data_IF_389662678856
#
_entry.id   IF_389662678856
#
_cell.length_a   1.000
_cell.length_b   1.000
_cell.length_c   1.000
_cell.angle_alpha   90.00
_cell.angle_beta   90.00
_cell.angle_gamma   90.00
#
_symmetry.space_group_name_H-M   'P 1'
#
loop_
_entity.id
_entity.type
_entity.pdbx_description
1 polymer ?
#
# COMPACT_ATOMS: atom_id res chain seq x y z
N UNK A 1 18.24 -13.77 -17.98
CA UNK A 1 17.63 -12.77 -17.90
C UNK A 1 17.71 -11.94 -19.15
N UNK A 2 18.82 -11.60 -19.89
CA UNK A 2 19.18 -10.60 -21.40
C UNK A 2 17.92 -11.32 -22.79
N UNK A 3 17.90 -12.79 -22.50
CA UNK A 3 17.37 -13.16 -23.70
C UNK A 3 15.54 -13.26 -23.64
N UNK A 4 14.76 -13.00 -22.11
CA UNK A 4 13.62 -12.70 -22.34
C UNK A 4 13.16 -10.95 -22.54
N UNK A 5 14.61 -10.23 -22.84
CA UNK A 5 14.31 -8.90 -23.57
C UNK A 5 14.40 -9.17 -25.23
N UNK A 6 15.02 -10.24 -25.82
CA UNK A 6 15.01 -10.15 -27.05
C UNK A 6 13.41 -10.78 -27.92
N UNK A 7 13.20 -11.51 -27.12
CA UNK A 7 12.04 -11.96 -27.53
C UNK A 7 10.26 -11.74 -27.30
N UNK A 8 10.36 -10.40 -26.04
CA UNK A 8 9.40 -9.61 -26.18
C UNK A 8 8.13 -8.68 -27.02
N UNK A 9 8.81 -9.25 -28.72
CA UNK A 9 8.47 -8.45 -29.85
C UNK A 9 7.43 -9.40 -30.61
N UNK A 10 7.79 -10.54 -30.44
CA UNK A 10 7.43 -11.48 -31.40
C UNK A 10 5.88 -12.11 -30.88
N UNK A 11 4.99 -12.16 -31.33
CA UNK A 11 3.63 -13.01 -31.08
C UNK A 11 3.81 -14.19 -31.00
N UNK A 12 4.00 -14.64 -29.90
CA UNK A 12 3.77 -16.28 -29.58
C UNK A 12 4.44 -17.13 -28.54
N UNK A 13 5.65 -16.69 -27.91
CA UNK A 13 5.65 -17.40 -26.40
C UNK A 13 5.59 -16.67 -25.26
N UNK A 14 5.24 -17.01 -24.26
CA UNK A 14 4.59 -16.58 -22.76
C UNK A 14 5.14 -16.13 -21.92
N UNK A 15 5.54 -14.59 -22.00
CA UNK A 15 6.30 -13.48 -21.02
C UNK A 15 5.59 -13.89 -19.12
N UNK A 16 5.97 -13.78 -18.38
CA UNK A 16 5.60 -13.56 -17.15
C UNK A 16 4.77 -12.31 -17.03
N UNK A 17 3.22 -12.88 -17.23
CA UNK A 17 2.64 -11.18 -17.35
C UNK A 17 2.66 -10.50 -16.39
N UNK A 18 2.98 -9.44 -17.20
CA UNK A 18 2.81 -7.98 -16.52
C UNK A 18 1.54 -7.40 -16.23
N UNK A 19 1.86 -7.10 -14.96
CA UNK A 19 0.94 -6.27 -14.52
C UNK A 19 -0.34 -6.12 -15.43
N UNK A 20 -1.37 -6.17 -15.57
CA UNK A 20 -2.44 -5.06 -16.35
C UNK A 20 -2.14 -3.88 -16.47
N UNK A 21 -2.01 -3.08 -15.05
CA UNK A 21 -1.66 -1.20 -15.57
C UNK A 21 -0.50 -1.46 -16.22
N UNK A 22 0.62 -2.10 -15.63
CA UNK A 22 1.86 -1.35 -16.69
C UNK A 22 2.28 -1.96 -18.00
N UNK A 23 1.21 -3.18 -18.51
CA UNK A 23 1.18 -3.22 -19.79
C UNK A 23 0.27 -2.12 -20.42
N UNK A 24 -0.81 -2.38 -19.96
CA UNK A 24 -1.86 -0.44 -20.40
C UNK A 24 -0.92 0.46 -20.50
N UNK A 25 -0.01 0.45 -19.51
CA UNK A 25 0.89 1.66 -20.01
C UNK A 25 2.11 1.80 -20.81
N UNK A 26 2.67 0.25 -20.92
CA UNK A 26 3.43 0.26 -22.30
C UNK A 26 3.15 0.20 -23.39
N UNK A 27 1.34 -0.22 -23.46
CA UNK A 27 0.86 0.34 -24.69
C UNK A 27 0.77 2.32 -25.34
N UNK A 28 0.61 2.74 -24.20
CA UNK A 28 0.55 3.97 -24.43
C UNK A 28 2.00 4.85 -25.10
N UNK A 29 2.94 4.13 -23.75
CA UNK A 29 4.30 4.71 -24.04
C UNK A 29 4.96 4.03 -25.71
N UNK A 30 5.02 3.24 -25.88
CA UNK A 30 5.01 2.59 -26.93
C UNK A 30 4.28 3.50 -28.35
N UNK A 31 3.78 4.33 -28.39
CA UNK A 31 3.19 5.05 -29.08
C UNK A 31 3.95 6.44 -29.20
N UNK A 32 4.81 6.99 -28.14
CA UNK A 32 5.55 8.16 -27.91
C UNK A 32 6.79 8.35 -27.47
N UNK A 33 7.00 7.30 -26.78
CA UNK A 33 8.34 7.47 -26.20
C UNK A 33 9.51 6.20 -27.01
N UNK A 34 10.59 6.87 -27.66
CA UNK A 34 11.69 6.32 -27.85
C UNK A 34 12.92 5.67 -26.82
N UNK A 35 12.68 4.20 -27.18
CA UNK A 35 13.27 3.24 -25.74
C UNK A 35 14.74 3.46 -25.94
N UNK A 36 15.62 4.20 -26.69
CA UNK A 36 16.74 4.73 -27.17
C UNK A 36 16.88 6.10 -26.02
N UNK A 37 15.77 6.58 -24.96
CA UNK A 37 15.98 7.53 -24.04
C UNK A 37 16.47 6.94 -23.28
N UNK A 38 17.57 7.93 -22.69
CA UNK A 38 18.24 7.28 -21.66
C UNK A 38 18.22 8.59 -20.37
N UNK A 39 17.24 8.98 -20.47
CA UNK A 39 17.52 10.45 -19.36
C UNK A 39 15.98 11.60 -19.79
N UNK A 40 15.47 12.07 -18.10
CA UNK A 40 14.46 12.75 -18.67
C UNK A 40 14.54 14.00 -19.43
N UNK A 41 13.58 14.68 -20.44
CA UNK A 41 14.26 15.95 -20.94
C UNK A 41 13.91 16.96 -19.62
N UNK A 42 14.86 18.14 -19.68
CA UNK A 42 14.91 18.81 -18.48
C UNK A 42 14.24 20.12 -19.08
N UNK A 43 13.28 20.72 -18.31
CA UNK A 43 13.12 22.21 -19.06
C UNK A 43 14.02 23.22 -18.62
N UNK A 44 13.54 24.60 -18.66
CA UNK A 44 14.58 25.66 -18.03
C UNK A 44 14.39 25.74 -16.13
N UNK A 45 15.46 25.01 -15.59
CA UNK A 45 16.00 25.08 -14.16
C UNK A 45 15.42 26.25 -13.67
N UNK A 46 15.74 27.30 -13.71
CA UNK A 46 14.70 28.83 -13.26
C UNK A 46 13.45 28.53 -13.06
N UNK A 47 13.19 28.16 -14.34
CA UNK A 47 11.60 28.03 -14.41
C UNK A 47 11.11 27.10 -13.31
N UNK A 48 11.20 25.59 -12.90
CA UNK A 48 11.76 25.10 -12.14
C UNK A 48 11.32 25.13 -10.91
N UNK A 49 12.54 26.29 -10.71
CA UNK A 49 12.82 26.83 -9.15
C UNK A 49 11.84 27.29 -8.93
N UNK A 50 11.34 28.48 -9.96
CA UNK A 50 10.41 29.52 -9.43
C UNK A 50 8.72 28.81 -9.58
N UNK A 51 8.38 27.76 -9.79
CA UNK A 51 7.26 27.11 -9.52
C UNK A 51 7.20 26.52 -8.36
N UNK A 52 8.61 25.71 -7.85
CA UNK A 52 9.19 25.29 -6.51
C UNK A 52 8.73 26.44 -5.58
N UNK A 53 9.17 27.61 -5.70
CA UNK A 53 8.93 28.98 -4.63
C UNK A 53 7.28 29.51 -4.80
N UNK A 54 7.01 29.12 -6.01
CA UNK A 54 5.35 29.49 -5.77
C UNK A 54 4.72 28.53 -5.33
N UNK A 55 4.75 26.80 -5.09
CA UNK A 55 3.92 26.01 -5.53
C UNK A 55 3.29 25.97 -4.16
N UNK A 56 2.25 25.22 -3.75
CA UNK A 56 1.17 25.15 -2.66
C UNK A 56 1.84 23.93 -1.71
N UNK A 57 2.38 23.70 -2.81
CA UNK A 57 3.30 21.99 -1.96
C UNK A 57 4.47 22.19 -1.03
N UNK A 58 5.31 23.35 -1.13
CA UNK A 58 6.19 24.13 -0.52
C UNK A 58 6.15 24.12 0.51
N UNK A 59 5.55 24.70 1.51
CA UNK A 59 5.65 24.47 3.39
C UNK A 59 5.11 23.17 3.65
N UNK A 60 3.89 22.58 3.11
CA UNK A 60 3.56 21.70 3.41
C UNK A 60 4.97 20.32 3.37
N UNK A 61 5.57 20.17 2.03
CA UNK A 61 6.79 19.31 2.12
C UNK A 61 7.61 19.72 3.24
N UNK A 62 8.26 21.16 3.13
CA UNK A 62 9.25 21.26 3.75
C UNK A 62 9.47 20.87 5.11
N UNK A 63 7.51 20.75 5.66
CA UNK A 63 6.98 20.38 7.16
C UNK A 63 7.69 18.60 7.39
N UNK A 64 8.03 17.84 6.56
CA UNK A 64 7.81 16.57 6.21
C UNK A 64 9.63 16.07 5.62
N UNK A 65 10.78 17.51 5.48
CA UNK A 65 11.58 17.19 4.48
C UNK A 65 12.74 16.85 5.08
N UNK A 66 12.88 16.45 6.48
CA UNK A 66 13.43 16.45 7.41
C UNK A 66 13.29 14.77 7.52
N UNK A 67 12.21 13.84 7.32
CA UNK A 67 11.86 13.01 7.59
C UNK A 67 12.13 12.27 6.29
N UNK A 68 11.55 12.44 5.36
CA UNK A 68 12.34 12.27 3.92
C UNK A 68 13.48 12.17 3.77
N UNK A 69 14.38 13.28 4.22
CA UNK A 69 16.22 12.90 4.07
C UNK A 69 16.38 12.07 4.77
N UNK A 70 15.99 11.40 6.33
CA UNK A 70 16.53 10.43 7.41
C UNK A 70 15.89 9.53 6.63
N UNK A 71 14.83 8.70 5.94
CA UNK A 71 14.42 7.87 4.95
C UNK A 71 15.33 7.59 3.70
N UNK A 72 15.69 8.54 3.17
CA UNK A 72 16.59 8.76 2.11
C UNK A 72 17.90 8.41 2.42
N UNK A 73 18.48 9.00 3.43
CA UNK A 73 19.89 8.72 4.01
C UNK A 73 19.81 7.27 4.45
N UNK A 74 19.09 7.03 5.43
CA UNK A 74 19.29 5.63 5.89
C UNK A 74 19.30 4.53 5.59
N UNK A 75 18.03 4.55 4.58
CA UNK A 75 17.33 3.40 3.46
C UNK A 75 18.01 3.45 1.78
N UNK A 76 18.71 4.34 1.94
CA UNK A 76 19.20 4.83 0.46
C UNK A 76 17.83 4.89 -0.52
N UNK A 77 17.17 5.83 -0.26
CA UNK A 77 16.42 5.89 -1.39
C UNK A 77 16.80 7.63 -1.91
N UNK A 78 16.16 7.95 -3.16
CA UNK A 78 16.14 9.27 -3.70
C UNK A 78 14.59 9.84 -3.29
N UNK A 79 14.15 11.09 -3.00
CA UNK A 79 12.69 11.39 -2.59
C UNK A 79 12.54 12.58 -3.82
N UNK A 80 11.35 12.60 -4.46
CA UNK A 80 11.49 13.39 -5.34
C UNK A 80 9.56 14.29 -5.05
N UNK A 81 9.60 15.13 -5.45
CA UNK A 81 7.69 15.84 -5.47
C UNK A 81 8.11 16.67 -6.75
N UNK A 82 6.96 16.71 -7.48
CA UNK A 82 6.25 17.15 -8.53
C UNK A 82 5.50 17.41 -8.91
N UNK A 83 5.12 18.64 -9.99
CA UNK A 83 3.94 19.15 -10.22
C UNK A 83 3.22 18.19 -11.06
N UNK A 84 1.69 19.25 -11.32
CA UNK A 84 0.55 17.99 -12.00
C UNK A 84 0.96 17.42 -13.33
N UNK A 85 1.99 18.41 -13.75
CA UNK A 85 2.64 18.06 -15.12
C UNK A 85 3.64 16.83 -15.43
N UNK A 86 4.05 16.58 -13.94
CA UNK A 86 5.05 15.26 -13.76
C UNK A 86 6.60 16.13 -14.05
N UNK A 87 6.85 17.27 -13.73
CA UNK A 87 8.22 17.80 -13.92
C UNK A 87 8.58 17.84 -12.35
N UNK A 88 9.69 17.85 -12.11
CA UNK A 88 10.28 17.21 -10.76
C UNK A 88 10.49 18.68 -10.59
N UNK A 89 10.16 19.00 -9.14
CA UNK A 89 10.53 20.52 -8.56
C UNK A 89 11.17 20.47 -7.03
N UNK A 90 11.28 18.94 -6.66
CA UNK A 90 11.73 18.98 -5.04
C UNK A 90 12.71 17.74 -5.23
N UNK A 91 13.78 17.51 -5.09
CA UNK A 91 14.74 16.42 -4.71
C UNK A 91 15.07 16.41 -3.10
N UNK A 92 15.12 14.71 -2.26
CA UNK A 92 16.68 14.62 -1.50
C UNK A 92 16.83 13.38 -1.43
N UNK A 93 18.43 13.04 -1.02
CA UNK A 93 18.56 11.55 -0.64
C UNK A 93 19.86 11.73 -0.96
N UNK A 94 20.25 10.42 -0.23
CA UNK A 94 21.86 10.21 0.22
C UNK A 94 22.70 10.79 -1.15
N UNK A 95 24.02 11.47 -0.91
CA UNK A 95 24.64 11.43 -1.92
C UNK A 95 25.16 10.28 -3.42
N UNK A 96 25.31 9.01 -2.52
CA UNK A 96 24.94 8.28 -3.95
C UNK A 96 23.67 8.07 -5.15
N UNK A 97 22.85 8.18 -4.08
CA UNK A 97 21.35 7.50 -4.78
C UNK A 97 21.13 8.90 -5.34
N UNK A 98 21.24 9.99 -5.01
CA UNK A 98 21.12 11.23 -5.50
C UNK A 98 21.79 11.36 -7.15
N UNK A 99 23.51 11.00 -6.80
CA UNK A 99 24.31 11.06 -7.91
C UNK A 99 23.67 10.25 -8.95
N UNK A 100 23.03 8.96 -8.68
CA UNK A 100 22.57 8.17 -9.50
C UNK A 100 21.57 8.70 -10.37
N UNK A 101 20.27 8.80 -9.94
CA UNK A 101 19.50 9.75 -10.28
C UNK A 101 19.67 11.22 -10.86
N UNK A 102 20.71 11.79 -10.74
CA UNK A 102 20.91 12.75 -11.42
C UNK A 102 21.13 12.62 -12.75
N UNK A 103 22.11 11.40 -12.88
CA UNK A 103 22.17 10.76 -14.46
C UNK A 103 21.37 10.78 -15.01
N UNK A 104 19.93 10.67 -14.58
CA UNK A 104 18.88 10.38 -15.21
C UNK A 104 18.08 11.60 -15.19
N UNK A 105 18.54 12.73 -15.14
CA UNK A 105 18.03 13.84 -14.94
C UNK A 105 16.42 13.64 -13.94
N UNK A 106 16.56 12.68 -13.31
CA UNK A 106 16.11 12.56 -11.73
C UNK A 106 16.04 13.69 -10.58
N UNK A 107 15.86 14.95 -11.40
CA UNK A 107 16.14 16.37 -10.66
C UNK A 107 15.20 17.38 -10.72
N UNK A 108 15.34 18.48 -9.88
CA UNK A 108 14.61 19.49 -10.06
C UNK A 108 14.36 20.40 -12.05
N UNK A 109 13.36 20.08 -12.44
CA UNK A 109 13.35 20.55 -13.99
C UNK A 109 13.27 19.90 -14.89
N UNK A 110 12.96 17.55 -14.26
CA UNK A 110 13.31 16.71 -15.23
C UNK A 110 11.67 16.66 -15.28
N UNK A 111 11.37 16.34 -16.65
CA UNK A 111 9.96 15.60 -16.83
C UNK A 111 9.46 14.23 -17.05
N UNK A 112 8.97 13.97 -16.03
CA UNK A 112 8.39 12.20 -15.64
C UNK A 112 7.28 11.60 -16.20
N UNK A 113 6.76 12.66 -16.77
CA UNK A 113 5.75 11.96 -17.62
C UNK A 113 5.95 11.15 -18.73
N UNK A 114 4.18 10.41 -18.56
CA UNK A 114 4.17 8.91 -19.43
C UNK A 114 4.64 9.62 -20.96
N UNK A 115 4.80 10.72 -21.81
CA UNK A 115 4.98 11.02 -22.82
C UNK A 115 6.31 11.24 -23.11
N UNK A 116 7.13 11.53 -21.66
CA UNK A 116 8.52 11.62 -21.74
C UNK A 116 9.35 10.52 -21.66
N UNK A 117 8.94 9.86 -20.22
CA UNK A 117 9.78 8.68 -19.80
C UNK A 117 9.08 7.40 -20.20
N UNK A 118 7.94 7.62 -20.16
CA UNK A 118 6.71 5.64 -20.24
C UNK A 118 6.45 5.67 -19.11
N UNK A 119 6.19 4.69 -19.24
CA UNK A 119 5.84 3.63 -17.86
C UNK A 119 7.04 3.79 -16.77
N UNK A 120 6.62 4.79 -15.71
CA UNK A 120 7.10 5.01 -14.16
C UNK A 120 6.29 5.05 -13.32
N UNK A 121 6.50 4.78 -11.87
CA UNK A 121 5.44 5.03 -10.99
C UNK A 121 5.37 6.13 -11.04
N UNK A 122 5.83 7.49 -11.41
CA UNK A 122 5.26 8.98 -10.94
C UNK A 122 4.16 8.74 -11.86
N UNK A 123 4.60 8.68 -13.33
CA UNK A 123 3.56 8.95 -14.43
C UNK A 123 2.03 7.97 -14.03
N UNK A 124 2.37 6.47 -13.95
CA UNK A 124 1.49 5.72 -13.39
C UNK A 124 0.29 6.85 -12.16
N UNK A 125 0.84 7.38 -11.16
CA UNK A 125 0.20 7.54 -10.14
C UNK A 125 -0.54 9.18 -10.63
N UNK A 126 0.32 9.94 -11.12
CA UNK A 126 -0.39 10.86 -11.92
C UNK A 126 -1.64 10.96 -12.52
N UNK A 127 -1.49 9.72 -13.66
CA UNK A 127 -2.16 9.54 -14.77
C UNK A 127 -3.54 8.54 -14.02
N UNK A 128 -3.69 7.87 -12.75
CA UNK A 128 -4.54 7.03 -12.15
C UNK A 128 -5.48 7.53 -11.08
N UNK A 129 -4.06 8.73 -10.45
CA UNK A 129 -4.72 9.56 -9.16
C UNK A 129 -4.63 8.49 -7.82
N UNK A 130 -3.72 7.31 -8.05
CA UNK A 130 -3.12 6.59 -6.95
C UNK A 130 -1.74 6.23 -7.19
N UNK A 131 -1.44 5.62 -5.58
CA UNK A 131 -0.28 4.98 -5.30
C UNK A 131 -0.02 3.76 -6.59
N UNK A 132 1.02 4.12 -6.99
CA UNK A 132 1.85 3.39 -7.49
C UNK A 132 3.15 2.66 -7.53
N UNK A 133 3.51 1.68 -8.01
CA UNK A 133 5.09 0.66 -8.08
C UNK A 133 5.56 0.80 -9.06
N UNK A 134 6.28 0.68 -9.72
CA UNK A 134 6.79 0.04 -11.07
C UNK A 134 8.44 -0.16 -10.66
N UNK A 135 8.59 -2.03 -10.77
CA UNK A 135 9.65 -2.73 -10.31
C UNK A 135 10.55 -2.84 -11.41
N UNK A 136 11.59 -2.24 -11.50
CA UNK A 136 12.68 -3.21 -12.42
C UNK A 136 12.39 -3.19 -13.79
N UNK A 137 12.03 -3.80 -14.54
CA UNK A 137 11.96 -4.18 -15.82
C UNK A 137 10.18 -4.24 -16.55
N UNK A 138 9.65 -3.73 -15.23
CA UNK A 138 8.95 -2.94 -15.55
C UNK A 138 8.64 -1.57 -16.40
N UNK A 139 9.65 -1.18 -15.91
CA UNK A 139 9.72 0.23 -16.33
C UNK A 139 9.88 0.18 -18.18
N UNK A 140 9.19 1.17 -18.71
CA UNK A 140 9.06 1.09 -20.03
C UNK A 140 10.57 1.11 -20.45
N UNK A 141 11.72 1.63 -20.07
CA UNK A 141 13.31 2.34 -20.89
C UNK A 141 13.52 1.31 -20.05
N UNK A 142 14.42 0.71 -20.60
CA UNK A 142 16.15 0.20 -20.36
C UNK A 142 16.91 0.53 -19.20
N UNK A 143 17.15 2.45 -19.21
CA UNK A 143 17.71 3.05 -18.14
C UNK A 143 16.97 2.88 -16.72
N UNK A 144 15.94 2.58 -16.82
CA UNK A 144 14.91 2.39 -15.07
C UNK A 144 15.29 1.32 -14.72
N UNK A 145 15.77 -0.16 -15.52
CA UNK A 145 15.37 -1.35 -15.08
C UNK A 145 16.75 -1.27 -13.35
N UNK A 146 17.33 -0.77 -13.86
CA UNK A 146 17.67 -0.45 -12.19
C UNK A 146 17.49 -0.24 -11.05
N UNK A 147 16.52 0.42 -11.15
CA UNK A 147 15.53 0.63 -10.33
C UNK A 147 14.05 0.35 -9.74
N UNK A 148 13.86 0.93 -8.61
CA UNK A 148 12.04 0.46 -7.93
C UNK A 148 11.37 1.80 -7.35
N UNK A 149 10.56 2.39 -7.96
CA UNK A 149 10.06 3.39 -7.81
C UNK A 149 8.15 3.39 -6.94
N UNK A 150 8.43 4.41 -6.17
CA UNK A 150 7.54 4.16 -4.94
C UNK A 150 6.89 5.46 -5.24
N UNK A 151 5.19 5.89 -5.42
CA UNK A 151 4.73 6.78 -5.57
C UNK A 151 3.35 7.22 -5.20
N UNK A 152 2.67 8.43 -4.38
CA UNK A 152 1.80 8.66 -3.78
C UNK A 152 1.27 9.89 -4.37
N UNK A 153 0.14 9.65 -4.99
CA UNK A 153 -0.44 11.48 -5.13
C UNK A 153 -0.24 12.31 -4.68
N UNK A 154 -0.31 13.67 -4.43
CA UNK A 154 -0.52 14.52 -3.25
C UNK A 154 -2.29 15.14 -3.81
N UNK A 155 -2.95 15.52 -3.08
CA UNK A 155 -4.12 16.09 -3.29
C UNK A 155 -4.33 17.57 -2.70
N UNK A 156 -5.34 18.62 -3.54
CA UNK A 156 -6.01 19.39 -2.71
C UNK A 156 -7.56 18.78 -1.85
N UNK A 157 -7.73 20.02 -1.03
CA UNK A 157 -9.03 19.29 -0.21
C UNK A 157 -10.32 19.31 -1.47
N UNK A 158 -10.12 19.57 -2.42
CA UNK A 158 -10.78 19.12 -3.86
C UNK A 158 -10.48 18.04 -4.12
N UNK A 159 -9.79 17.24 -3.65
CA UNK A 159 -9.38 15.62 -4.10
C UNK A 159 -8.19 16.12 -5.96
N UNK A 160 -8.19 17.07 -6.16
CA UNK A 160 -7.45 17.68 -7.46
C UNK A 160 -5.99 16.88 -7.28
N UNK A 161 -5.11 16.34 -7.89
CA UNK A 161 -3.79 16.20 -7.62
C UNK A 161 -2.63 17.16 -7.95
N UNK A 162 -1.98 17.71 -7.68
CA UNK A 162 -1.16 18.63 -6.99
C UNK A 162 -0.19 18.38 -7.49
N UNK A 163 0.53 17.22 -7.62
CA UNK A 163 1.62 16.37 -7.34
C UNK A 163 1.69 14.92 -7.26
N UNK A 164 3.08 14.40 -7.07
CA UNK A 164 3.75 13.29 -6.55
C UNK A 164 4.43 13.43 -6.04
N UNK A 165 4.47 12.70 -4.81
CA UNK A 165 5.47 12.29 -4.02
C UNK A 165 6.41 10.93 -4.58
N UNK A 166 7.39 10.67 -4.77
CA UNK A 166 7.94 9.58 -5.12
C UNK A 166 8.86 9.01 -4.29
N UNK A 167 9.68 8.29 -3.76
CA UNK A 167 10.56 7.32 -3.45
C UNK A 167 11.27 6.32 -3.94
N UNK A 168 12.26 6.62 -4.89
CA UNK A 168 12.80 5.40 -5.48
C UNK A 168 14.32 5.23 -5.03
N UNK A 169 14.55 4.04 -5.23
CA UNK A 169 15.51 2.79 -4.90
C UNK A 169 16.41 2.36 -5.81
N UNK A 170 17.33 1.47 -6.33
CA UNK A 170 17.76 0.18 -6.84
C UNK A 170 16.92 -1.00 -6.34
N UNK A 171 16.52 -2.08 -7.55
CA UNK A 171 15.74 -3.04 -6.97
C UNK A 171 16.64 -4.31 -5.66
N UNK A 172 17.65 -4.19 -6.07
CA UNK A 172 18.44 -4.97 -4.74
C UNK A 172 18.14 -4.17 -3.31
N UNK A 173 17.59 -3.13 -2.96
CA UNK A 173 17.48 -1.85 -2.03
C UNK A 173 15.85 -1.99 -2.04
N UNK A 174 15.16 -2.68 -2.66
CA UNK A 174 13.15 -2.39 -2.71
C UNK A 174 13.31 -3.02 -1.03
N UNK A 175 11.89 -2.62 -0.93
CA UNK A 175 11.58 -2.40 0.92
C UNK A 175 10.27 -2.57 0.45
N UNK A 176 9.56 -3.75 1.61
CA UNK A 176 7.85 -3.71 1.27
C UNK A 176 7.01 -2.90 1.92
N UNK A 177 7.66 -1.52 2.97
CA UNK A 177 7.02 -1.06 3.56
C UNK A 177 7.24 0.21 2.55
N UNK A 178 8.06 0.64 1.61
CA UNK A 178 7.90 1.93 0.85
C UNK A 178 6.81 2.09 0.16
N UNK A 179 6.09 1.70 -0.46
CA UNK A 179 4.87 1.98 -0.52
C UNK A 179 3.86 2.94 0.27
N UNK A 180 4.03 1.99 1.24
CA UNK A 180 3.01 2.23 2.80
C UNK A 180 3.63 3.80 3.47
N UNK A 181 4.54 3.85 3.31
CA UNK A 181 5.70 5.01 3.51
C UNK A 181 5.40 6.32 2.72
N UNK A 182 5.45 5.98 1.61
CA UNK A 182 5.04 7.21 0.74
C UNK A 182 3.72 7.65 0.73
N UNK A 183 2.73 6.87 0.71
CA UNK A 183 1.28 6.79 1.07
C UNK A 183 0.60 7.76 2.40
N UNK A 184 1.76 7.31 3.34
CA UNK A 184 1.58 7.97 4.59
C UNK A 184 2.42 9.53 4.70
N UNK A 185 3.52 9.54 4.23
CA UNK A 185 4.09 11.16 3.77
C UNK A 185 3.17 12.12 3.32
N UNK A 186 2.63 11.02 1.80
CA UNK A 186 1.58 11.84 0.84
C UNK A 186 0.54 12.77 1.77
N UNK A 187 -0.27 11.68 2.50
CA UNK A 187 -1.21 11.93 3.54
C UNK A 187 -0.93 13.04 4.33
N UNK A 188 0.13 13.16 5.41
CA UNK A 188 0.57 14.37 6.01
C UNK A 188 1.34 15.41 5.08
N UNK A 189 1.47 15.48 4.23
CA UNK A 189 1.75 16.50 3.42
C UNK A 189 0.02 17.25 2.98
N UNK A 190 -1.15 16.12 2.79
CA UNK A 190 -2.43 16.69 2.19
C UNK A 190 -2.96 17.17 3.09
N UNK A 191 -2.71 17.06 4.92
CA UNK A 191 -3.39 17.44 6.07
C UNK A 191 -2.93 18.97 5.87
N UNK A 192 -1.49 18.71 5.93
CA UNK A 192 -0.79 20.59 5.80
C UNK A 192 -1.98 21.18 4.73
N UNK A 193 -2.03 20.99 3.28
CA UNK A 193 -2.06 21.71 2.24
C UNK A 193 -3.77 21.90 3.19
N UNK A 194 -4.56 21.54 3.84
CA UNK A 194 -6.19 21.58 4.44
C UNK A 194 -6.59 22.83 5.49
N UNK A 195 -5.10 22.80 6.09
CA UNK A 195 -4.82 24.22 7.10
C UNK A 195 -5.03 25.64 6.63
N UNK A 196 -4.29 25.24 5.36
CA UNK A 196 -4.14 26.35 4.72
C UNK A 196 -5.27 27.23 3.95
N UNK A 197 -6.17 26.78 4.03
CA UNK A 197 -7.56 26.71 3.11
C UNK A 197 -8.69 27.73 4.19
N UNK A 198 -9.10 29.27 4.52
CA UNK A 198 -10.16 29.35 4.92
C UNK A 198 -11.76 29.09 4.71
N UNK A 199 -11.92 28.15 5.96
CA UNK A 199 -13.34 27.41 5.78
C UNK A 199 -14.43 28.06 5.03
N UNK A 200 -15.14 26.93 4.06
CA UNK A 200 -16.49 27.10 4.09
C UNK A 200 -17.32 26.41 4.83
N UNK A 201 -18.20 26.58 5.55
CA UNK A 201 -18.86 25.35 6.13
C UNK A 201 -19.48 24.06 5.67
N UNK A 202 -19.22 22.99 5.69
CA UNK A 202 -19.51 21.88 5.24
C UNK A 202 -19.43 20.89 6.60
N UNK A 203 -20.81 21.05 7.24
CA UNK A 203 -21.32 20.12 8.65
C UNK A 203 -20.66 18.99 8.53
N UNK A 204 -19.77 18.60 9.35
CA UNK A 204 -19.83 17.40 10.48
C UNK A 204 -19.31 17.88 11.62
N UNK A 205 -19.43 17.13 12.66
CA UNK A 205 -19.23 17.50 13.85
C UNK A 205 -18.04 16.57 14.38
N UNK A 206 -16.88 17.49 14.77
CA UNK A 206 -15.63 16.71 15.29
C UNK A 206 -15.92 15.88 16.37
N UNK A 207 -15.95 14.41 16.64
CA UNK A 207 -15.75 13.96 17.58
C UNK A 207 -14.43 14.07 18.37
N UNK A 208 -14.50 14.97 19.80
CA UNK A 208 -13.73 14.51 20.41
C UNK A 208 -13.74 13.49 21.01
N UNK A 209 -12.51 12.62 21.62
CA UNK A 209 -12.90 11.53 22.66
C UNK A 209 -13.28 10.62 23.29
N UNK A 210 -15.10 10.66 23.00
CA UNK A 210 -15.90 10.30 23.81
C UNK A 210 -15.75 8.26 23.54
N UNK A 211 -15.74 7.81 24.85
CA UNK A 211 -16.06 6.60 24.79
C UNK A 211 -16.88 5.81 23.19
N UNK A 212 -16.24 5.07 23.05
CA UNK A 212 -16.56 4.50 21.72
C UNK A 212 -18.09 3.96 21.86
N UNK A 213 -19.35 4.00 20.51
CA UNK A 213 -20.42 3.76 20.64
C UNK A 213 -20.20 2.17 20.64
N UNK A 214 -20.40 1.48 21.41
CA UNK A 214 -20.65 -0.03 21.11
C UNK A 214 -20.88 0.04 19.39
N UNK A 215 -20.35 -0.46 18.69
CA UNK A 215 -20.47 -0.81 17.49
C UNK A 215 -21.43 -1.44 17.19
N UNK A 216 -22.57 -1.52 16.42
CA UNK A 216 -24.17 -2.33 16.62
C UNK A 216 -23.40 -3.78 16.02
N UNK A 217 -22.75 -3.75 14.93
CA UNK A 217 -21.94 -5.29 14.41
C UNK A 217 -20.44 -5.30 14.66
N UNK A 218 -20.29 -6.39 14.83
CA UNK A 218 -19.00 -6.85 14.91
C UNK A 218 -18.58 -8.04 14.00
N UNK A 219 -17.59 -7.95 13.05
CA UNK A 219 -17.04 -8.97 12.01
C UNK A 219 -15.49 -9.63 13.12
N UNK A 220 -15.67 -10.98 13.06
CA UNK A 220 -14.76 -11.85 13.10
C UNK A 220 -14.20 -12.01 12.06
N UNK A 221 -13.04 -12.04 11.40
CA UNK A 221 -12.81 -12.10 10.01
C UNK A 221 -10.68 -13.00 10.18
N UNK A 222 -10.74 -13.15 11.57
CA UNK A 222 -9.32 -13.39 11.85
C UNK A 222 -9.64 -15.20 12.19
N UNK A 223 -9.08 -16.16 11.69
CA UNK A 223 -8.57 -17.44 11.82
C UNK A 223 -9.84 -18.24 11.34
N UNK A 224 -10.26 -19.61 11.90
CA UNK A 224 -11.13 -20.48 11.07
C UNK A 224 -12.79 -20.47 10.88
N UNK A 225 -13.05 -19.70 11.72
CA UNK A 225 -14.26 -19.16 12.08
C UNK A 225 -14.71 -18.10 12.16
N UNK A 226 -14.90 -17.47 10.76
CA UNK A 226 -15.49 -16.19 10.14
C UNK A 226 -17.07 -16.04 10.35
N UNK A 227 -17.28 -14.80 10.59
CA UNK A 227 -18.91 -14.68 11.37
C UNK A 227 -18.91 -13.19 11.59
N UNK A 228 -20.13 -12.50 11.33
CA UNK A 228 -20.69 -11.19 11.73
C UNK A 228 -21.84 -11.17 12.72
N UNK A 229 -21.50 -10.67 14.07
CA UNK A 229 -22.35 -10.62 14.93
C UNK A 229 -23.03 -9.28 14.69
N UNK A 230 -24.05 -9.33 15.21
CA UNK A 230 -25.14 -8.04 15.49
C UNK A 230 -25.51 -7.93 16.63
N UNK A 231 -25.16 -7.16 17.88
CA UNK A 231 -26.07 -7.19 19.36
C UNK A 231 -25.29 -8.68 19.96
N UNK A 232 -24.47 -9.07 19.66
CA UNK A 232 -24.17 -10.66 19.80
C UNK A 232 -24.58 -11.57 19.50
N UNK A 233 -26.06 -11.64 18.44
CA UNK A 233 -26.40 -12.85 17.71
C UNK A 233 -25.68 -12.89 15.85
N UNK A 234 -24.90 -14.02 15.97
CA UNK A 234 -24.38 -14.33 14.35
C UNK A 234 -25.38 -14.18 13.34
N UNK A 235 -25.11 -13.45 12.37
CA UNK A 235 -25.84 -13.20 11.04
C UNK A 235 -25.28 -14.04 10.26
N UNK A 236 -26.69 -14.44 9.13
CA UNK A 236 -26.27 -15.86 8.29
C UNK A 236 -25.96 -14.98 7.15
N UNK A 237 -24.17 -15.09 6.94
CA UNK A 237 -23.74 -14.73 6.06
C UNK A 237 -23.05 -15.61 5.14
N UNK A 238 -22.88 -15.64 3.99
CA UNK A 238 -21.96 -16.22 2.79
C UNK A 238 -21.10 -16.20 3.06
N UNK A 239 -19.63 -16.74 2.56
CA UNK A 239 -18.53 -16.41 2.48
C UNK A 239 -18.28 -14.93 1.60
N UNK A 240 -18.59 -15.42 0.28
CA UNK A 240 -18.38 -13.55 -0.64
C UNK A 240 -18.83 -12.52 0.37
N UNK A 241 -19.97 -12.43 1.61
CA UNK A 241 -20.67 -11.37 1.68
C UNK A 241 -19.41 -11.01 3.10
N UNK A 242 -18.83 -11.94 3.70
CA UNK A 242 -17.87 -11.89 4.30
C UNK A 242 -16.41 -11.65 4.08
N UNK A 243 -16.16 -11.93 3.10
CA UNK A 243 -14.82 -10.97 2.38
C UNK A 243 -15.27 -9.83 1.58
N UNK A 244 -16.49 -9.56 1.13
CA UNK A 244 -17.13 -7.87 0.93
C UNK A 244 -16.79 -7.55 2.21
N UNK A 245 -17.12 -7.61 3.43
CA UNK A 245 -17.32 -7.01 4.54
C UNK A 245 -15.76 -6.75 5.20
N UNK A 246 -15.05 -7.43 5.36
CA UNK A 246 -13.34 -7.29 5.51
C UNK A 246 -12.89 -6.69 4.91
N UNK A 247 -13.11 -6.88 3.29
CA UNK A 247 -12.08 -5.85 2.76
C UNK A 247 -13.28 -4.52 2.69
N UNK A 248 -14.07 -3.68 2.63
CA UNK A 248 -14.73 -2.31 3.48
C UNK A 248 -14.35 -2.20 4.63
N UNK A 249 -13.69 -2.93 5.58
CA UNK A 249 -13.81 -2.89 6.85
C UNK A 249 -11.80 -1.91 7.14
N UNK A 250 -11.24 -3.10 6.05
CA UNK A 250 -10.24 -3.05 6.11
C UNK A 250 -9.30 -1.68 4.98
N UNK A 251 -10.15 -1.25 3.90
CA UNK A 251 -10.33 -0.09 3.38
C UNK A 251 -11.76 1.17 3.47
N UNK A 252 -11.07 1.83 4.97
CA UNK A 252 -12.59 2.86 5.09
C UNK A 252 -12.95 3.76 4.08
N UNK A 253 -11.93 3.89 3.14
CA UNK A 253 -12.07 4.82 1.69
C UNK A 253 -13.54 4.19 1.09
N UNK A 254 -13.56 3.28 1.03
CA UNK A 254 -14.51 2.12 0.26
C UNK A 254 -13.74 2.23 -1.53
N UNK A 255 -14.59 1.20 -1.95
CA UNK A 255 -14.45 0.67 -3.38
C UNK A 255 -15.20 1.61 -4.39
N UNK A 256 -14.99 1.74 -5.66
CA UNK A 256 -15.35 1.67 -6.72
C UNK A 256 -15.96 0.36 -6.37
N UNK A 257 -17.13 0.16 -7.75
CA UNK A 257 -17.98 -0.98 -7.94
C UNK A 257 -16.87 -2.26 -8.77
N UNK A 258 -15.88 -1.90 -9.54
CA UNK A 258 -14.82 -2.53 -10.41
C UNK A 258 -14.19 -2.29 -9.78
N UNK A 259 -12.89 -2.01 -8.78
CA UNK A 259 -12.27 -2.36 -7.31
C UNK A 259 -12.42 -3.45 -6.73
N UNK A 260 -13.64 -3.13 -6.31
CA UNK A 260 -14.51 -3.95 -5.33
C UNK A 260 -14.41 -5.86 -6.14
N UNK A 261 -15.05 -5.88 -7.17
CA UNK A 261 -15.26 -6.83 -8.09
C UNK A 261 -13.82 -7.16 -8.57
N UNK A 262 -13.26 -6.97 -8.67
CA UNK A 262 -11.48 -6.99 -9.19
C UNK A 262 -11.04 -7.94 -8.18
N UNK A 263 -11.02 -7.30 -6.71
CA UNK A 263 -10.42 -7.41 -5.40
C UNK A 263 -11.10 -9.12 -4.77
N UNK A 264 -12.37 -9.16 -5.33
CA UNK A 264 -13.30 -10.46 -5.39
C UNK A 264 -13.06 -11.65 -6.17
N UNK A 265 -13.44 -11.04 -7.35
CA UNK A 265 -13.16 -12.47 -8.51
C UNK A 265 -12.16 -12.31 -9.43
N UNK A 266 -11.32 -10.88 -9.40
CA UNK A 266 -10.12 -11.25 -10.02
C UNK A 266 -10.50 -11.70 -12.17
N UNK A 267 -9.55 -12.09 -12.73
CA UNK A 267 -10.11 -12.47 -13.42
C UNK A 267 -11.16 -13.55 -14.12
N UNK A 268 -11.81 -13.79 -12.96
CA UNK A 268 -12.74 -14.79 -13.29
C UNK A 268 -14.35 -14.12 -13.81
N UNK A 269 -14.88 -14.54 -14.51
CA UNK A 269 -15.99 -13.36 -15.28
C UNK A 269 -17.31 -13.70 -14.27
N UNK A 270 -17.52 -12.59 -13.82
CA UNK A 270 -18.97 -12.43 -12.86
C UNK A 270 -20.01 -11.27 -13.61
N UNK A 271 -21.17 -12.03 -13.73
CA UNK A 271 -22.16 -10.87 -13.78
C UNK A 271 -22.38 -10.02 -12.91
N UNK A 272 -22.41 -8.79 -13.79
CA UNK A 272 -22.58 -7.57 -12.85
C UNK A 272 -23.93 -7.57 -12.30
N UNK A 273 -25.03 -8.28 -12.08
CA UNK A 273 -25.79 -8.37 -11.82
C UNK A 273 -26.00 -9.40 -10.25
N UNK A 274 -24.91 -10.14 -10.27
CA UNK A 274 -24.68 -11.19 -9.39
C UNK A 274 -23.75 -10.69 -8.35
N UNK A 275 -22.23 -9.56 -9.02
CA UNK A 275 -22.08 -8.76 -8.02
C UNK A 275 -23.00 -7.68 -7.55
N UNK A 276 -24.05 -7.21 -8.22
CA UNK A 276 -24.91 -6.33 -7.21
C UNK A 276 -25.74 -6.73 -6.17
N UNK A 277 -25.92 -8.08 -7.07
CA UNK A 277 -27.20 -8.64 -5.72
C UNK A 277 -26.48 -9.18 -4.08
N UNK A 278 -24.74 -9.50 -4.34
CA UNK A 278 -24.36 -9.46 -2.85
C UNK A 278 -24.47 -8.30 -1.68
N UNK A 279 -23.69 -7.40 -2.78
CA UNK A 279 -23.80 -5.82 -2.12
C UNK A 279 -25.23 -5.58 -1.49
N UNK A 280 -25.77 -5.72 -2.77
CA UNK A 280 -27.70 -5.91 -2.50
C UNK A 280 -27.87 -6.24 -0.97
N UNK A 281 -27.73 -7.26 -0.97
CA UNK A 281 -28.04 -8.72 0.66
C UNK A 281 -27.02 -7.79 1.64
N UNK A 282 -26.32 -7.70 1.34
CA UNK A 282 -25.52 -6.79 2.67
C UNK A 282 -25.94 -5.46 2.98
N UNK A 283 -26.45 -4.74 2.16
CA UNK A 283 -27.05 -3.47 2.47
C UNK A 283 -28.30 -3.61 2.85
N UNK A 284 -29.10 -4.69 2.86
CA UNK A 284 -29.95 -5.25 3.52
C UNK A 284 -29.66 -5.75 4.95
N UNK A 285 -28.65 -6.46 5.20
CA UNK A 285 -28.36 -7.26 6.37
C UNK A 285 -27.84 -6.18 6.94
N UNK A 286 -27.45 -5.26 6.77
CA UNK A 286 -26.58 -4.05 7.75
C UNK A 286 -27.60 -2.85 7.76
N UNK A 287 -29.14 -2.52 7.33
CA UNK A 287 -30.11 -1.63 7.63
C UNK A 287 -29.88 -0.61 6.50
N UNK A 288 -29.05 -0.73 5.57
CA UNK A 288 -28.69 0.60 4.69
C UNK A 288 -27.10 0.64 4.91
N UNK A 289 -25.82 0.05 6.15
CA UNK A 289 -25.00 0.66 6.18
C UNK A 289 -23.83 0.13 4.96
N UNK A 290 -24.08 0.30 3.78
CA UNK A 290 -23.04 0.36 2.81
C UNK A 290 -23.84 1.67 1.71
N UNK A 291 -23.17 2.65 1.26
CA UNK A 291 -23.25 3.45 0.35
C UNK A 291 -22.97 2.94 -1.04
N UNK A 292 -24.06 3.70 -2.30
CA UNK A 292 -24.38 3.26 -3.54
C UNK A 292 -22.98 3.84 -4.65
N UNK A 293 -22.25 4.86 -4.16
CA UNK A 293 -21.81 5.34 -5.51
C UNK A 293 -19.69 4.68 -5.57
N UNK A 294 -19.36 4.41 -4.62
CA UNK A 294 -18.53 3.89 -3.57
C UNK A 294 -18.74 3.28 -2.84
N UNK A 295 -18.59 1.88 -2.79
CA UNK A 295 -19.23 1.18 -1.33
C UNK A 295 -18.01 1.22 -0.55
N UNK A 296 -18.62 1.36 0.58
CA UNK A 296 -17.76 1.93 2.20
C UNK A 296 -18.77 1.76 2.76
N UNK A 297 -18.51 1.24 4.10
CA UNK A 297 -19.36 1.39 5.48
C UNK A 297 -19.95 2.79 5.76
N UNK A 298 -21.38 2.55 6.04
CA UNK A 298 -21.58 3.98 6.31
C UNK A 298 -22.27 3.85 7.94
N UNK A 299 -21.85 2.67 8.27
CA UNK A 299 -22.12 2.03 9.86
C UNK A 299 -21.02 2.02 10.48
N UNK A 300 -20.72 1.99 11.67
CA UNK A 300 -19.58 1.37 12.96
C UNK A 300 -19.82 0.05 12.24
N UNK A 301 -18.58 -0.49 11.59
CA UNK A 301 -18.40 -1.97 12.25
C UNK A 301 -16.93 -2.18 12.71
N UNK A 302 -16.99 -2.79 13.90
CA UNK A 302 -15.37 -3.44 14.53
C UNK A 302 -15.41 -5.20 13.73
N UNK A 303 -14.18 -4.51 13.68
CA UNK A 303 -13.67 -5.68 12.66
C UNK A 303 -11.97 -6.06 13.31
N UNK A 304 -11.78 -7.46 13.73
CA UNK A 304 -10.57 -7.98 14.61
C UNK A 304 -9.49 -8.04 13.50
N UNK A 305 -8.93 -8.06 12.21
CA UNK A 305 -8.26 -7.61 11.01
C UNK A 305 -8.08 -5.51 11.10
N UNK A 306 -8.97 -4.93 11.62
CA UNK A 306 -9.17 -3.48 11.77
C UNK A 306 -8.11 -3.28 12.78
N UNK A 307 -8.25 -3.96 13.62
CA UNK A 307 -7.96 -3.90 15.66
C UNK A 307 -6.19 -3.76 15.35
N UNK A 308 -6.12 -5.49 14.65
CA UNK A 308 -4.85 -5.84 14.48
C UNK A 308 -3.68 -4.36 13.66
N UNK A 309 -4.20 -3.76 12.40
CA UNK A 309 -3.81 -3.10 11.46
C UNK A 309 -3.85 -1.63 12.69
N UNK A 310 -4.89 -1.40 13.62
CA UNK A 310 -4.63 0.15 14.27
C UNK A 310 -3.84 -0.35 15.69
N UNK A 311 -3.30 -1.50 15.96
CA UNK A 311 -2.02 -2.03 16.80
C UNK A 311 -0.73 -2.07 16.54
N UNK A 312 -0.66 -2.19 15.09
CA UNK A 312 0.37 -2.09 14.39
C UNK A 312 0.70 -0.18 13.98
N UNK A 313 -0.22 0.05 13.70
CA UNK A 313 -0.22 1.76 13.66
C UNK A 313 0.44 2.30 14.72
N UNK A 314 -0.22 1.90 16.03
CA UNK A 314 0.67 2.44 17.24
C UNK A 314 1.73 2.19 17.55
N UNK A 315 2.64 1.49 16.65
CA UNK A 315 3.72 0.36 17.43
C UNK A 315 3.40 -0.41 18.30
N UNK A 316 1.94 -1.12 19.13
CA UNK A 316 1.60 -1.88 19.94
C UNK A 316 1.73 -3.33 19.29
N UNK A 317 2.92 -4.14 19.47
CA UNK A 317 2.90 -5.41 18.56
C UNK A 317 2.24 -6.43 19.81
N UNK A 318 1.98 -5.86 20.95
CA UNK A 318 1.34 -6.95 21.83
C UNK A 318 -0.16 -6.99 21.95
N UNK A 319 -0.62 -5.74 21.72
CA UNK A 319 -2.17 -5.56 21.00
C UNK A 319 -2.40 -6.23 19.84
N UNK A 320 -1.51 -6.22 18.67
CA UNK A 320 -1.43 -6.77 17.71
C UNK A 320 -1.82 -8.08 17.44
N UNK A 321 -0.58 -8.89 18.40
CA UNK A 321 -0.72 -10.18 18.37
C UNK A 321 -1.40 -11.03 19.50
N UNK A 322 -2.20 -10.04 20.52
CA UNK A 322 -3.41 -10.34 21.04
C UNK A 322 -4.82 -10.49 20.53
N UNK A 323 -4.70 -9.66 19.42
CA UNK A 323 -5.96 -9.71 18.45
C UNK A 323 -5.72 -10.89 17.24
N UNK A 324 -4.73 -10.79 16.91
CA UNK A 324 -4.61 -12.12 15.61
C UNK A 324 -4.79 -13.67 16.09
N UNK A 325 -6.16 -13.60 16.08
CA UNK A 325 -6.56 -14.92 15.98
C UNK A 325 -6.34 -16.43 15.13
N UNK A 326 -5.17 -15.88 13.89
CA UNK A 326 -5.47 -16.93 12.51
C UNK A 326 -5.32 -15.76 11.29
N UNK A 327 -5.11 -16.62 10.74
CA UNK A 327 -5.04 -15.77 9.35
C UNK A 327 -6.32 -15.28 8.86
N UNK A 328 -6.36 -13.79 8.25
CA UNK A 328 -7.53 -13.16 7.33
C UNK A 328 -7.92 -14.21 6.32
N UNK A 329 -9.42 -14.34 6.95
CA UNK A 329 -10.27 -15.41 6.46
C UNK A 329 -9.49 -16.49 5.67
N UNK A 330 -9.26 -17.62 5.84
CA UNK A 330 -7.95 -18.57 5.57
C UNK A 330 -8.43 -19.65 4.46
N UNK A 331 -9.50 -19.40 4.10
CA UNK A 331 -10.17 -20.22 3.27
C UNK A 331 -10.61 -19.38 1.84
N UNK A 332 -10.76 -18.39 1.73
CA UNK A 332 -10.92 -17.14 0.88
C UNK A 332 -9.39 -17.39 -0.31
N UNK A 333 -10.10 -17.26 -1.95
CA UNK A 333 -9.01 -16.97 -2.56
C UNK A 333 -9.70 -15.53 -3.03
N UNK A 334 -10.45 -14.72 -2.97
CA UNK A 334 -10.14 -13.21 -3.11
C UNK A 334 -9.36 -13.01 -3.54
N UNK A 335 -8.59 -12.43 -4.23
CA UNK A 335 -7.31 -11.53 -4.33
C UNK A 335 -6.81 -10.28 -3.28
N UNK A 336 -8.03 -9.88 -3.10
CA UNK A 336 -8.08 -8.70 -2.23
C UNK A 336 -7.87 -9.21 -0.99
N UNK A 337 -8.34 -10.35 -0.38
CA UNK A 337 -8.45 -10.69 0.36
C UNK A 337 -6.79 -11.70 0.85
N UNK A 338 -6.80 -12.14 -0.02
CA UNK A 338 -5.09 -12.92 -0.16
C UNK A 338 -3.57 -12.02 -0.05
N UNK A 339 -4.16 -10.91 -1.25
CA UNK A 339 -3.41 -9.29 -0.59
C UNK A 339 -3.55 -9.16 1.02
N UNK A 340 -4.56 -8.45 1.74
CA UNK A 340 -4.78 -8.14 2.69
C UNK A 340 -4.41 -9.14 3.87
N UNK A 341 -4.31 -10.39 4.16
CA UNK A 341 -3.84 -11.48 4.23
C UNK A 341 -2.37 -11.81 4.78
N UNK A 342 -2.04 -11.68 3.46
CA UNK A 342 -0.29 -11.36 3.32
C UNK A 342 0.63 -10.11 3.87
N UNK A 343 -0.44 -9.13 3.63
CA UNK A 343 -0.23 -7.79 4.60
C UNK A 343 0.18 -7.48 6.27
N UNK A 344 -0.87 -8.57 6.42
CA UNK A 344 -1.61 -8.66 8.03
C UNK A 344 -0.15 -9.22 8.46
N UNK A 345 -0.30 -10.65 7.68
CA UNK A 345 1.19 -11.74 7.90
C UNK A 345 2.55 -11.11 8.35
N UNK A 346 2.97 -10.64 6.91
CA UNK A 346 4.01 -9.63 7.27
C UNK A 346 4.47 -8.67 7.80
N UNK A 347 3.45 -7.79 7.86
CA UNK A 347 3.34 -6.96 8.64
C UNK A 347 3.57 -7.75 10.65
N UNK A 348 2.91 -8.31 10.48
CA UNK A 348 2.70 -8.95 12.34
C UNK A 348 4.18 -9.40 12.46
N UNK A 349 4.56 -10.55 11.54
CA UNK A 349 5.75 -10.86 11.52
C UNK A 349 6.80 -10.16 11.96
N UNK A 350 7.39 -8.75 11.16
CA UNK A 350 8.35 -8.23 11.47
C UNK A 350 7.84 -7.39 12.85
N UNK A 351 7.00 -6.84 13.20
CA UNK A 351 6.37 -6.45 14.04
C UNK A 351 7.00 -7.16 15.90
N UNK A 352 6.99 -8.61 15.48
CA UNK A 352 7.36 -9.56 16.09
C UNK A 352 8.43 -9.71 16.56
N UNK A 353 9.46 -10.03 14.89
CA UNK A 353 10.93 -9.86 14.74
C UNK A 353 11.30 -9.02 15.37
N UNK A 354 11.14 -7.27 15.78
CA UNK A 354 11.54 -6.36 15.80
C UNK A 354 11.40 -6.52 17.66
N UNK A 355 10.38 -6.77 17.91
CA UNK A 355 10.26 -7.08 19.42
C UNK A 355 11.27 -8.03 20.69
N UNK A 356 11.46 -7.25 21.66
CA UNK A 356 12.12 -8.13 22.53
C UNK A 356 11.48 -9.26 23.55
N UNK A 357 10.43 -8.76 23.53
CA UNK A 357 9.35 -9.77 24.32
C UNK A 357 9.02 -11.47 23.49
N UNK A 358 9.91 -12.03 23.79
CA UNK A 358 9.42 -13.62 23.95
C UNK A 358 8.08 -13.93 23.68
N UNK A 359 7.89 -13.63 24.57
CA UNK A 359 5.99 -14.13 24.21
C UNK A 359 4.97 -14.21 23.01
N UNK A 360 5.58 -12.92 22.23
CA UNK A 360 5.05 -11.99 21.17
C UNK A 360 5.15 -13.64 19.97
N UNK A 361 6.58 -13.96 20.09
CA UNK A 361 7.35 -14.87 19.37
C UNK A 361 6.74 -16.21 19.37
N UNK A 362 6.51 -16.45 20.13
CA UNK A 362 5.49 -17.81 20.94
C UNK A 362 4.18 -17.83 20.48
N UNK A 363 3.54 -16.57 20.85
CA UNK A 363 1.75 -16.56 20.25
C UNK A 363 1.56 -16.43 19.07
N UNK A 364 2.45 -15.71 18.30
CA UNK A 364 2.54 -15.23 16.87
C UNK A 364 2.93 -16.65 16.01
N UNK A 365 3.88 -17.74 16.82
CA UNK A 365 4.11 -18.56 16.04
C UNK A 365 3.51 -19.66 16.18
N UNK A 366 1.91 -19.81 16.96
CA UNK A 366 1.03 -20.87 16.59
C UNK A 366 0.53 -20.51 15.91
N UNK A 367 0.62 -19.31 14.62
CA UNK A 367 -0.11 -19.43 13.59
C UNK A 367 1.07 -19.36 12.13
N UNK A 368 2.04 -19.21 12.57
CA UNK A 368 3.42 -19.02 11.66
C UNK A 368 4.39 -20.08 11.75
N UNK A 369 3.58 -21.75 11.78
CA UNK A 369 4.20 -22.94 12.32
C UNK A 369 5.48 -23.09 11.63
N UNK A 370 5.64 -22.94 9.86
CA UNK A 370 7.05 -22.92 8.91
C UNK A 370 8.16 -21.80 9.16
N UNK A 371 8.18 -20.40 10.28
CA UNK A 371 8.83 -19.11 10.16
C UNK A 371 9.58 -19.63 10.95
N UNK A 372 10.70 -20.40 10.81
CA UNK A 372 12.04 -20.60 11.11
C UNK A 372 13.08 -19.42 11.65
N UNK A 373 12.81 -18.23 10.98
CA UNK A 373 13.37 -17.15 11.70
C UNK A 373 12.64 -16.62 12.86
N UNK A 374 11.42 -16.48 13.20
CA UNK A 374 10.70 -16.57 14.23
C UNK A 374 10.84 -17.31 15.02
N UNK A 375 10.66 -18.46 14.95
CA UNK A 375 11.08 -19.49 16.06
C UNK A 375 13.11 -19.19 16.66
N UNK A 376 13.24 -18.92 15.52
CA UNK A 376 15.10 -19.03 16.38
C UNK A 376 15.04 -17.38 16.91
N UNK A 377 14.31 -16.72 16.72
CA UNK A 377 14.20 -15.10 17.50
C UNK A 377 13.15 -15.43 18.80
N UNK A 378 12.50 -16.28 19.31
CA UNK A 378 11.88 -16.87 20.02
C UNK A 378 13.21 -17.74 21.22
N UNK A 379 13.55 -18.50 20.59
CA UNK A 379 15.03 -19.09 21.02
C UNK A 379 16.22 -18.06 21.71
N UNK A 380 16.33 -17.04 20.62
CA UNK A 380 17.21 -16.07 21.10
C UNK A 380 16.82 -14.92 22.64
N UNK A 381 16.06 -15.12 22.65
CA UNK A 381 15.02 -13.90 23.66
C UNK A 381 14.90 -14.51 25.07
N UNK A 382 14.93 -16.57 24.54
CA UNK A 382 14.23 -17.12 26.11
C UNK A 382 16.36 -17.41 26.82
N UNK A 383 15.65 -17.27 28.28
CA UNK A 383 17.09 -17.76 29.32
C UNK A 383 16.78 -19.55 28.97
N UNK A 384 18.43 -20.06 29.08
CA UNK A 384 18.52 -21.68 28.73
C UNK A 384 18.12 -22.19 29.15
N UNK A 385 17.28 -22.22 30.39
CA UNK A 385 16.35 -22.91 31.72
C UNK A 385 14.99 -22.28 30.91
N UNK A 386 14.47 -21.45 30.55
CA UNK A 386 12.96 -21.66 30.14
C UNK A 386 12.25 -22.51 29.57
N UNK A 387 11.21 -23.41 30.25
CA UNK A 387 10.62 -24.44 29.88
C UNK A 387 9.98 -23.89 28.29
N UNK A 388 9.57 -23.02 28.11
CA UNK A 388 8.97 -22.42 26.69
C UNK A 388 10.08 -22.39 25.14
N UNK A 389 11.28 -22.69 25.77
CA UNK A 389 12.39 -23.01 24.65
C UNK A 389 12.27 -24.20 23.89
N UNK A 390 11.33 -25.29 24.85
CA UNK A 390 11.20 -26.82 24.01
C UNK A 390 9.80 -26.49 23.18
N UNK A 391 9.16 -25.44 23.53
CA UNK A 391 8.06 -25.19 22.16
C UNK A 391 8.62 -24.58 20.64
N UNK A 392 9.56 -23.68 21.07
CA UNK A 392 9.83 -23.31 20.22
C UNK A 392 10.86 -23.89 19.19
N UNK A 393 11.81 -24.78 19.76
CA UNK A 393 12.98 -25.76 19.16
C UNK A 393 11.96 -26.99 18.56
N UNK A 394 11.10 -27.54 18.94
CA UNK A 394 9.67 -28.06 18.47
C UNK A 394 9.36 -27.49 17.31
N UNK A 395 8.97 -26.16 16.69
CA UNK A 395 8.66 -25.89 15.75
C UNK A 395 9.71 -25.25 14.95
N UNK A 396 11.05 -24.94 15.24
CA UNK A 396 11.85 -24.66 14.80
C UNK A 396 12.10 -25.86 13.94
N UNK A 397 12.39 -27.13 14.36
CA UNK A 397 12.73 -28.47 13.67
C UNK A 397 11.60 -28.58 12.32
N UNK A 398 9.76 -28.29 12.72
CA UNK A 398 9.04 -28.44 11.91
C UNK A 398 9.44 -27.90 10.73
N UNK A 399 9.92 -26.41 10.80
CA UNK A 399 9.85 -25.53 9.75
C UNK A 399 11.51 -25.62 8.89
N UNK A 400 11.96 -26.63 9.21
CA UNK A 400 13.47 -26.99 8.64
C UNK A 400 13.19 -28.37 7.86
N UNK A 401 11.86 -29.63 7.97
CA UNK A 401 11.58 -30.89 7.34
C UNK A 401 10.89 -30.52 6.62
#
# INVERSE_FOLDING_TARGET
MERAWSELGRPGEKAASLRAEVAESWARSGASVDRACLEAPVGDADAARSRWAHSRLREPVASVADELRRIADDAGFVAAVTDESGTILWTCGGRHMRAQAEKLNFAPGGRWDEQAMGTNALSMALLRGQAATVFSAEHYLAALHGWVCYCAPIRDAQGRVLGVLDLSTTWDRSHPLALSTVRLLAAGIEERLREDVPAVPAAVPAATPAVAPSAAFRLRALGETPALHRDGVELPLRPRQLEILALLALEPEGFTPERLRDALYGDRSVSASTFKAEVSHLRSALGGGIATRRYALTAPLACDAVEVVAALRRADPAAAVAAYAGPLLPRSEAPGVVEWREHLHVALREAVLSAVDPALALDFGRHARYDAALHRHALALLDGHDPRRGIATARLRAARG
#
